data_IF_543572928583
#
_entry.id   IF_543572928583
#
_cell.length_a   1.000
_cell.length_b   1.000
_cell.length_c   1.000
_cell.angle_alpha   90.00
_cell.angle_beta   90.00
_cell.angle_gamma   90.00
#
_symmetry.space_group_name_H-M   'P 1'
#
loop_
_entity.id
_entity.type
_entity.pdbx_description
1 polymer ?
#
# COMPACT_ATOMS: atom_id res chain seq x y z
N UNK A 1 8.82 11.43 -24.44
CA UNK A 1 8.29 12.18 -23.28
C UNK A 1 8.81 11.03 -21.80
N UNK A 2 7.89 10.16 -21.33
CA UNK A 2 7.77 9.38 -21.10
C UNK A 2 9.59 8.70 -19.83
N UNK A 3 10.34 8.45 -20.85
CA UNK A 3 11.34 7.93 -20.77
C UNK A 3 12.24 8.83 -19.23
N UNK A 4 11.90 10.60 -19.72
CA UNK A 4 13.04 11.43 -18.55
C UNK A 4 12.08 11.08 -17.13
N UNK A 5 10.71 11.28 -16.91
CA UNK A 5 10.31 11.35 -16.14
C UNK A 5 10.16 9.70 -15.26
N UNK A 6 10.44 8.51 -15.83
CA UNK A 6 11.02 7.67 -15.14
C UNK A 6 12.46 7.22 -14.76
N UNK A 7 13.36 7.74 -15.22
CA UNK A 7 14.29 8.32 -14.65
C UNK A 7 14.32 9.12 -13.17
N UNK A 8 13.91 9.95 -13.36
CA UNK A 8 13.50 11.13 -12.35
C UNK A 8 12.89 10.43 -11.32
N UNK A 9 11.97 9.66 -11.54
CA UNK A 9 10.98 8.90 -10.22
C UNK A 9 11.99 7.90 -9.95
N UNK A 10 13.17 6.90 -10.38
CA UNK A 10 13.73 5.95 -9.91
C UNK A 10 14.85 6.53 -9.59
N UNK A 11 15.41 7.95 -9.68
CA UNK A 11 16.09 8.67 -8.96
C UNK A 11 16.21 8.90 -7.36
N UNK A 12 14.62 10.15 -7.18
CA UNK A 12 14.17 10.00 -6.66
C UNK A 12 13.67 9.10 -5.25
N UNK A 13 13.36 8.02 -5.46
CA UNK A 13 12.42 6.79 -4.81
C UNK A 13 14.43 6.59 -4.40
N UNK A 14 15.54 6.26 -5.57
CA UNK A 14 17.05 5.59 -4.90
C UNK A 14 17.49 6.54 -4.11
N UNK A 15 17.14 7.74 -3.76
CA UNK A 15 17.97 8.83 -2.73
C UNK A 15 16.78 9.07 -1.75
N UNK A 16 15.70 8.80 -1.59
CA UNK A 16 14.57 8.22 -0.42
C UNK A 16 15.24 6.99 0.44
N UNK A 17 15.64 5.96 -0.68
CA UNK A 17 16.11 4.63 0.12
C UNK A 17 17.38 5.03 0.50
N UNK A 18 18.26 5.60 0.41
CA UNK A 18 19.69 5.66 0.85
C UNK A 18 19.83 6.23 1.89
N UNK A 19 18.64 7.91 2.06
CA UNK A 19 18.62 8.56 2.68
C UNK A 19 17.51 7.54 3.90
N UNK A 20 16.57 6.77 3.92
CA UNK A 20 16.27 5.86 4.87
C UNK A 20 17.23 5.30 5.41
N UNK A 21 18.14 4.72 4.87
CA UNK A 21 19.03 2.99 5.45
C UNK A 21 20.17 4.29 6.05
N UNK A 22 20.26 5.51 5.43
CA UNK A 22 21.55 6.32 6.82
C UNK A 22 20.68 6.67 8.09
N UNK A 23 19.58 6.79 8.16
CA UNK A 23 18.41 7.53 9.19
C UNK A 23 18.22 6.23 10.24
N UNK A 24 18.19 5.61 9.17
CA UNK A 24 18.09 3.78 9.99
C UNK A 24 19.18 3.36 11.08
N UNK A 25 19.95 3.71 10.63
CA UNK A 25 21.56 3.70 11.04
C UNK A 25 21.97 4.23 12.07
N UNK A 26 21.86 4.96 12.07
CA UNK A 26 22.03 6.30 12.87
C UNK A 26 21.17 6.30 14.40
N UNK A 27 19.84 6.11 13.96
CA UNK A 27 18.83 5.90 14.93
C UNK A 27 19.10 4.54 15.59
N UNK A 28 18.97 3.49 15.16
CA UNK A 28 18.96 2.31 15.55
C UNK A 28 20.19 1.40 16.35
N UNK A 29 21.21 1.90 16.14
CA UNK A 29 22.64 1.31 16.27
C UNK A 29 22.56 1.25 17.84
N UNK A 30 22.43 1.91 18.34
CA UNK A 30 22.27 2.06 19.97
C UNK A 30 21.64 0.69 20.92
N UNK A 31 20.33 0.54 19.95
CA UNK A 31 19.47 -0.11 20.52
C UNK A 31 19.75 -1.57 19.85
N UNK A 32 20.16 -1.61 18.46
CA UNK A 32 20.61 -2.94 18.01
C UNK A 32 21.48 -3.37 18.74
N UNK A 33 22.19 -3.21 19.64
CA UNK A 33 23.74 -3.05 20.44
C UNK A 33 22.72 -3.80 21.81
N UNK A 34 21.90 -3.31 22.25
CA UNK A 34 21.64 -3.54 23.21
C UNK A 34 20.46 -4.36 23.43
N UNK A 35 19.71 -4.63 22.52
CA UNK A 35 18.46 -5.77 22.57
C UNK A 35 19.29 -6.96 22.01
N UNK A 36 20.33 -7.30 20.47
CA UNK A 36 20.44 -7.82 19.80
C UNK A 36 22.23 -8.28 19.74
N UNK A 37 22.97 -7.41 20.45
CA UNK A 37 24.36 -7.60 20.58
C UNK A 37 25.16 -7.46 19.26
N UNK A 38 24.22 -6.68 18.39
CA UNK A 38 24.58 -6.78 17.15
C UNK A 38 24.39 -4.87 16.37
N UNK A 39 24.92 -4.02 16.53
CA UNK A 39 25.16 -2.52 15.72
C UNK A 39 24.19 -2.78 14.53
N UNK A 40 24.49 -3.83 13.81
CA UNK A 40 24.10 -3.93 12.31
C UNK A 40 22.88 -4.74 12.59
N UNK A 41 22.29 -5.11 13.45
CA UNK A 41 21.09 -5.82 13.47
C UNK A 41 19.63 -5.52 12.79
N UNK A 42 19.07 -4.12 12.99
CA UNK A 42 18.29 -3.46 12.20
C UNK A 42 18.42 -3.51 10.42
N UNK A 43 19.43 -2.77 10.09
CA UNK A 43 20.18 -2.68 9.26
C UNK A 43 20.57 -3.47 7.97
N UNK A 44 20.62 -4.67 8.68
CA UNK A 44 21.23 -5.83 7.62
C UNK A 44 19.45 -6.87 7.23
N UNK A 45 18.69 -6.19 8.72
CA UNK A 45 17.11 -6.76 8.39
C UNK A 45 16.28 -5.98 7.42
N UNK A 46 16.83 -4.67 7.43
CA UNK A 46 16.08 -3.37 6.07
C UNK A 46 17.06 -3.86 5.21
N UNK A 47 17.72 -4.50 4.92
CA UNK A 47 18.61 -4.89 3.40
C UNK A 47 18.27 -5.75 2.85
N UNK A 48 17.49 -6.91 3.58
CA UNK A 48 17.22 -8.19 3.23
C UNK A 48 15.59 -7.39 2.68
N UNK A 49 14.73 -6.83 3.39
CA UNK A 49 13.48 -5.81 2.94
C UNK A 49 13.59 -5.47 1.66
N UNK A 50 14.35 -4.48 1.42
CA UNK A 50 14.83 -3.63 0.57
C UNK A 50 14.92 -4.46 -0.69
N UNK A 51 15.75 -5.68 -0.68
CA UNK A 51 15.99 -7.09 -1.89
C UNK A 51 14.85 -7.41 -2.19
N UNK A 52 14.04 -7.70 -0.52
CA UNK A 52 12.45 -8.84 -1.63
C UNK A 52 11.80 -8.12 -2.25
N UNK A 53 11.87 -6.33 -1.58
CA UNK A 53 10.80 -5.32 -2.04
C UNK A 53 11.10 -4.96 -3.66
N UNK A 54 12.28 -5.05 -3.63
CA UNK A 54 13.02 -4.52 -5.53
C UNK A 54 12.47 -6.20 -6.06
N UNK A 55 12.74 -7.07 -5.90
CA UNK A 55 12.53 -8.36 -6.65
C UNK A 55 10.60 -8.33 -6.80
N UNK A 56 10.03 -8.24 -5.25
CA UNK A 56 8.55 -8.21 -6.07
C UNK A 56 8.03 -6.76 -6.99
N UNK A 57 8.85 -5.48 -6.93
CA UNK A 57 8.56 -4.75 -7.62
C UNK A 57 9.15 -4.92 -9.09
N UNK A 58 9.83 -5.66 -9.27
CA UNK A 58 10.70 -6.15 -10.84
C UNK A 58 9.54 -6.75 -11.42
N UNK A 59 8.69 -8.44 -10.38
CA UNK A 59 7.85 -9.16 -11.32
C UNK A 59 6.76 -8.09 -10.96
N UNK A 60 5.73 -7.51 -10.01
CA UNK A 60 4.78 -6.22 -10.59
C UNK A 60 4.80 -5.83 -11.86
N UNK A 61 6.11 -5.17 -12.24
CA UNK A 61 6.72 -4.29 -13.56
C UNK A 61 6.62 -4.79 -14.70
N UNK A 62 6.74 -6.66 -14.72
CA UNK A 62 6.49 -7.45 -15.51
C UNK A 62 5.23 -8.25 -15.94
N UNK A 63 4.17 -8.10 -14.69
CA UNK A 63 2.81 -8.05 -15.00
C UNK A 63 2.56 -6.86 -16.26
N UNK A 64 1.58 -7.22 -16.85
CA UNK A 64 0.54 -6.52 -17.83
C UNK A 64 -0.57 -5.94 -16.80
N UNK A 65 -0.73 -4.84 -16.87
CA UNK A 65 -1.91 -3.99 -15.79
C UNK A 65 -2.84 -4.17 -16.76
N UNK A 66 -3.09 -3.81 -17.72
CA UNK A 66 -4.27 -4.51 -18.64
C UNK A 66 -5.19 -5.79 -18.30
N UNK A 67 -4.45 -6.92 -17.83
CA UNK A 67 -5.16 -7.71 -17.27
C UNK A 67 -6.36 -7.36 -16.32
N UNK A 68 -5.83 -6.87 -15.43
CA UNK A 68 -6.76 -5.72 -14.44
C UNK A 68 -7.93 -5.64 -15.11
N UNK A 69 -7.75 -4.99 -16.64
CA UNK A 69 -8.95 -4.07 -17.06
C UNK A 69 -9.69 -5.45 -18.06
N UNK A 70 -8.68 -6.69 -18.24
CA UNK A 70 -9.66 -7.50 -19.45
C UNK A 70 -10.10 -8.34 -18.21
N UNK A 71 -9.57 -8.78 -17.05
CA UNK A 71 -10.60 -9.48 -15.81
C UNK A 71 -10.77 -8.96 -14.88
N UNK A 72 -12.10 -8.05 -14.62
CA UNK A 72 -12.68 -7.24 -13.64
C UNK A 72 -12.54 -7.62 -12.30
N UNK A 73 -12.82 -9.42 -12.16
CA UNK A 73 -13.20 -9.88 -11.36
C UNK A 73 -11.49 -10.49 -10.54
N UNK A 74 -10.89 -10.34 -11.12
CA UNK A 74 -9.18 -10.20 -10.24
C UNK A 74 -9.32 -9.05 -9.06
N UNK A 75 -9.50 -7.75 -9.94
CA UNK A 75 -9.64 -6.65 -9.08
C UNK A 75 -10.42 -6.81 -7.90
N UNK A 76 -11.81 -7.53 -8.10
CA UNK A 76 -12.53 -7.56 -6.90
C UNK A 76 -12.13 -8.69 -6.47
N UNK A 77 -11.65 -9.75 -6.57
CA UNK A 77 -11.10 -10.77 -5.75
C UNK A 77 -9.72 -10.91 -4.57
N UNK A 78 -8.98 -9.59 -5.15
CA UNK A 78 -7.88 -8.79 -4.58
C UNK A 78 -8.79 -7.68 -3.61
N UNK A 79 -9.69 -6.91 -3.84
CA UNK A 79 -9.95 -5.76 -3.07
C UNK A 79 -10.86 -6.82 -1.92
N UNK A 80 -11.79 -7.23 -2.41
CA UNK A 80 -12.30 -8.84 -1.20
C UNK A 80 -11.18 -9.29 0.05
N UNK A 81 -9.95 -9.96 -0.83
CA UNK A 81 -8.82 -10.56 0.09
C UNK A 81 -8.57 -9.60 0.88
N UNK A 82 -8.09 -8.08 0.17
CA UNK A 82 -7.67 -7.11 1.15
C UNK A 82 -8.51 -6.71 2.23
N UNK A 83 -9.78 -6.41 2.34
CA UNK A 83 -10.87 -6.16 3.03
C UNK A 83 -10.81 -7.51 3.98
N UNK A 84 -10.88 -8.81 4.00
CA UNK A 84 -10.75 -9.90 4.97
C UNK A 84 -9.40 -9.56 5.72
N UNK A 85 -8.25 -9.31 4.97
CA UNK A 85 -7.00 -8.90 6.22
C UNK A 85 -7.49 -7.69 6.78
N UNK A 86 -7.68 -6.72 6.35
CA UNK A 86 -8.29 -5.67 7.18
C UNK A 86 -9.35 -6.07 8.68
N UNK A 87 -9.97 -6.75 8.07
CA UNK A 87 -10.73 -7.79 9.72
C UNK A 87 -9.59 -8.48 10.00
N UNK A 88 -9.37 -9.15 9.28
CA UNK A 88 -8.36 -10.06 10.64
C UNK A 88 -7.25 -9.67 11.50
N UNK A 89 -7.13 -8.40 11.11
CA UNK A 89 -6.01 -7.71 11.68
C UNK A 89 -6.77 -8.16 13.40
N UNK A 90 -8.08 -7.29 13.65
CA UNK A 90 -8.44 -7.26 14.95
C UNK A 90 -8.80 -8.32 15.94
N UNK A 91 -8.02 -9.84 15.50
CA UNK A 91 -8.35 -11.00 15.71
C UNK A 91 -6.57 -10.53 16.64
N UNK A 92 -5.26 -9.74 15.87
CA UNK A 92 -4.23 -10.33 16.58
C UNK A 92 -4.03 -8.98 17.38
N UNK A 93 -3.26 -9.35 18.49
CA UNK A 93 -2.31 -8.63 19.81
C UNK A 93 -2.47 -7.23 19.20
N UNK A 94 -2.58 -6.36 19.94
CA UNK A 94 -1.60 -4.66 19.61
C UNK A 94 -0.27 -4.96 19.41
N UNK A 95 -0.33 -3.91 18.56
CA UNK A 95 1.82 -3.98 18.70
C UNK A 95 1.71 -2.19 18.65
N UNK A 96 2.18 -2.10 19.68
CA UNK A 96 2.59 -0.34 19.56
C UNK A 96 1.05 0.51 19.88
N UNK A 97 0.38 -0.09 20.65
CA UNK A 97 -1.20 0.55 21.28
C UNK A 97 -1.81 0.50 19.62
N UNK A 98 -1.66 -0.30 18.90
CA UNK A 98 -2.44 -0.18 17.33
C UNK A 98 -2.69 -1.32 16.96
N UNK A 99 -3.64 -2.17 16.34
CA UNK A 99 -4.28 -3.55 16.00
C UNK A 99 -4.13 -3.17 14.19
N UNK A 100 -2.89 -3.06 13.53
CA UNK A 100 -2.72 -2.72 12.05
C UNK A 100 -1.86 -3.40 11.68
N UNK A 101 -0.93 -4.44 12.20
CA UNK A 101 -0.01 -4.99 12.00
C UNK A 101 -0.42 -6.91 11.82
N UNK A 102 -0.24 -7.72 10.54
CA UNK A 102 -0.17 -9.01 10.73
C UNK A 102 0.84 -9.76 10.77
N UNK A 103 1.22 -10.09 12.04
CA UNK A 103 2.63 -10.88 12.41
C UNK A 103 2.60 -12.23 11.58
N UNK A 104 3.58 -12.20 10.40
CA UNK A 104 4.16 -13.26 10.44
C UNK A 104 5.21 -13.71 10.15
N UNK A 105 5.64 -15.16 10.87
CA UNK A 105 6.86 -15.91 11.08
C UNK A 105 8.06 -14.92 10.50
N UNK A 106 8.40 -14.27 9.45
CA UNK A 106 9.25 -13.85 8.97
C UNK A 106 9.66 -12.27 9.09
N UNK A 107 8.49 -11.62 9.25
CA UNK A 107 7.63 -10.26 8.24
C UNK A 107 6.60 -9.74 8.94
N UNK A 108 5.99 -8.89 9.01
CA UNK A 108 4.81 -8.33 9.53
C UNK A 108 4.40 -7.65 8.04
N UNK A 109 3.11 -7.81 8.01
CA UNK A 109 2.44 -7.10 6.23
C UNK A 109 1.03 -6.19 7.30
N UNK A 110 1.16 -4.72 6.75
CA UNK A 110 0.17 -4.25 7.15
C UNK A 110 -1.11 -3.95 5.97
N UNK A 111 -2.26 -4.51 6.45
CA UNK A 111 -3.26 -4.30 5.37
C UNK A 111 -3.70 -3.16 5.06
N UNK A 112 -3.40 -2.46 5.46
CA UNK A 112 -3.86 -0.55 5.37
C UNK A 112 -3.58 -0.10 3.81
N UNK A 113 -2.13 -1.10 3.74
CA UNK A 113 -0.96 -0.76 2.74
C UNK A 113 -1.25 -1.08 1.21
N UNK A 114 -2.04 -2.35 1.68
CA UNK A 114 -2.68 -2.91 0.51
C UNK A 114 -3.81 -2.69 -0.29
N UNK A 115 -4.47 -2.07 1.05
CA UNK A 115 -6.11 -1.32 0.97
C UNK A 115 -5.44 -0.35 -0.18
N UNK A 116 -4.94 0.50 -0.10
CA UNK A 116 -4.64 1.85 -1.05
C UNK A 116 -4.51 1.38 -2.08
N UNK A 117 -3.76 0.31 -2.34
CA UNK A 117 -3.48 -0.23 -3.68
C UNK A 117 -4.67 -0.98 -4.78
N UNK A 118 -5.64 -1.49 -3.59
CA UNK A 118 -6.91 -2.23 -3.99
C UNK A 118 -7.66 -1.55 -4.68
N UNK A 119 -7.92 -0.13 -4.24
CA UNK A 119 -8.76 0.69 -4.15
C UNK A 119 -8.73 1.42 -5.71
N UNK A 120 -6.92 1.76 -5.66
CA UNK A 120 -6.61 2.35 -7.05
C UNK A 120 -6.96 1.56 -8.02
N UNK A 121 -6.50 0.30 -8.04
CA UNK A 121 -6.66 -0.80 -9.03
C UNK A 121 -8.18 -1.04 -9.17
N UNK A 122 -9.27 -0.92 -8.42
CA UNK A 122 -10.39 -1.05 -8.37
C UNK A 122 -11.12 -0.01 -9.04
N UNK A 123 -11.20 1.07 -8.66
CA UNK A 123 -11.94 2.28 -9.02
C UNK A 123 -10.97 2.58 -10.31
N UNK A 124 -9.87 2.28 -10.65
CA UNK A 124 -9.69 2.87 -11.75
C UNK A 124 -9.90 1.64 -13.23
N UNK A 125 -10.56 0.18 -13.36
CA UNK A 125 -10.67 -0.90 -13.72
C UNK A 125 -12.30 0.08 -14.09
N UNK A 126 -13.01 0.73 -12.78
CA UNK A 126 -14.57 0.89 -13.03
C UNK A 126 -14.75 1.88 -13.45
N UNK A 127 -14.00 2.91 -13.25
CA UNK A 127 -13.89 3.79 -13.99
C UNK A 127 -13.87 3.92 -15.36
N UNK A 128 -12.80 3.68 -16.04
CA UNK A 128 -12.95 2.82 -17.42
C UNK A 128 -13.95 2.38 -18.03
N UNK A 129 -14.51 1.21 -17.53
CA UNK A 129 -15.75 0.87 -17.83
C UNK A 129 -17.17 1.67 -18.30
N UNK A 130 -16.99 2.37 -16.44
CA UNK A 130 -17.83 3.59 -17.03
C UNK A 130 -17.82 4.50 -17.65
N UNK A 131 -17.37 4.86 -18.39
CA UNK A 131 -16.45 6.06 -18.79
C UNK A 131 -17.28 7.20 -18.66
N UNK A 132 -17.62 8.53 -19.95
CA UNK A 132 -18.30 9.46 -19.25
C UNK A 132 -19.72 9.27 -18.71
N UNK A 133 -20.21 8.20 -18.24
CA UNK A 133 -21.61 7.95 -16.96
C UNK A 133 -20.72 7.95 -15.57
N UNK A 134 -19.42 8.47 -15.64
CA UNK A 134 -18.72 8.39 -14.47
C UNK A 134 -20.03 9.95 -13.83
N UNK A 135 -20.18 10.80 -14.61
CA UNK A 135 -20.90 11.91 -14.18
C UNK A 135 -22.48 12.15 -13.56
N UNK A 136 -23.00 10.58 -14.18
CA UNK A 136 -24.31 10.12 -13.42
C UNK A 136 -23.59 9.38 -12.48
N UNK A 137 -24.26 10.84 -11.16
CA UNK A 137 -24.21 10.37 -9.69
C UNK A 137 -24.47 8.59 -9.00
N UNK A 138 -25.51 8.39 -9.72
CA UNK A 138 -26.15 6.93 -9.27
C UNK A 138 -25.25 5.87 -9.90
N UNK A 139 -24.26 5.97 -11.12
CA UNK A 139 -24.31 5.26 -11.73
C UNK A 139 -21.95 4.98 -11.64
N UNK A 140 -21.44 6.34 -11.33
CA UNK A 140 -20.16 6.19 -11.23
C UNK A 140 -19.70 6.36 -9.65
N UNK A 141 -20.30 7.81 -9.28
CA UNK A 141 -19.71 8.07 -8.46
C UNK A 141 -19.77 7.73 -6.89
N UNK A 142 -21.48 7.55 -6.94
CA UNK A 142 -22.03 6.49 -5.80
C UNK A 142 -21.24 5.29 -4.88
N UNK A 143 -21.20 4.35 -5.89
CA UNK A 143 -20.39 3.08 -6.01
C UNK A 143 -19.08 3.28 -5.23
N UNK A 144 -17.93 3.87 -6.16
CA UNK A 144 -16.85 4.70 -5.84
C UNK A 144 -16.67 5.59 -4.59
N UNK A 145 -17.75 6.04 -4.24
CA UNK A 145 -18.11 6.88 -2.95
C UNK A 145 -18.29 5.46 -1.70
N UNK A 146 -18.98 4.48 -2.10
CA UNK A 146 -19.37 3.14 -1.19
C UNK A 146 -18.03 2.51 -0.67
N UNK A 147 -17.33 2.30 -1.75
CA UNK A 147 -15.85 1.33 -1.87
C UNK A 147 -15.30 1.83 -0.79
N UNK A 148 -14.58 3.33 -0.93
CA UNK A 148 -14.04 4.34 -0.42
C UNK A 148 -14.11 4.22 1.38
N UNK A 149 -15.61 4.67 1.43
CA UNK A 149 -16.27 4.56 2.66
C UNK A 149 -16.43 3.25 3.83
N UNK A 150 -16.03 2.37 3.16
CA UNK A 150 -15.65 0.75 3.29
C UNK A 150 -14.48 0.75 4.01
N UNK A 151 -13.64 1.21 3.26
CA UNK A 151 -12.10 1.09 3.17
C UNK A 151 -11.69 1.83 4.52
N UNK A 152 -12.02 2.98 4.39
CA UNK A 152 -11.77 3.93 5.24
C UNK A 152 -12.62 4.06 6.41
N UNK A 153 -13.70 3.22 6.86
CA UNK A 153 -13.70 2.86 8.28
C UNK A 153 -12.99 1.95 8.32
N UNK A 154 -13.13 0.99 7.83
CA UNK A 154 -11.97 -0.02 8.30
C UNK A 154 -10.91 0.43 8.57
N UNK A 155 -9.97 0.97 7.88
CA UNK A 155 -8.85 1.68 8.46
C UNK A 155 -8.83 2.69 9.23
N UNK A 156 -9.65 3.58 9.89
CA UNK A 156 -10.26 4.55 10.46
C UNK A 156 -10.23 3.50 12.21
N UNK A 157 -11.12 2.29 11.90
CA UNK A 157 -11.33 1.24 13.57
C UNK A 157 -9.98 0.65 13.43
N UNK A 158 -8.85 0.87 12.81
CA UNK A 158 -7.48 0.32 12.92
C UNK A 158 -6.75 1.48 13.75
N UNK A 159 -7.25 2.69 13.90
CA UNK A 159 -6.08 3.95 14.27
C UNK A 159 -5.27 4.69 13.74
N UNK A 160 -5.58 3.89 12.17
CA UNK A 160 -4.36 4.88 11.32
C UNK A 160 -4.93 5.76 10.59
N UNK A 161 -4.84 6.81 11.14
CA UNK A 161 -5.43 7.88 10.57
C UNK A 161 -4.05 8.77 9.34
N UNK A 162 -3.29 8.49 9.01
CA UNK A 162 -2.54 8.62 8.05
C UNK A 162 -2.42 7.47 6.69
N UNK A 163 -2.66 6.54 7.08
CA UNK A 163 -3.36 5.72 5.86
C UNK A 163 -4.50 6.18 5.08
N UNK A 164 -5.47 6.38 6.27
CA UNK A 164 -6.95 6.86 5.81
C UNK A 164 -6.81 8.48 5.07
N UNK A 165 -5.98 9.64 5.22
CA UNK A 165 -5.63 10.33 4.66
C UNK A 165 -5.37 10.31 3.55
N UNK A 166 -4.22 9.79 3.38
CA UNK A 166 -3.80 8.81 1.98
C UNK A 166 -4.78 8.67 1.19
N UNK A 167 -5.76 7.74 1.67
CA UNK A 167 -6.97 7.30 0.79
C UNK A 167 -7.65 8.13 0.52
N UNK A 168 -8.05 8.96 1.43
CA UNK A 168 -9.08 10.23 0.85
C UNK A 168 -8.65 11.10 -0.12
N UNK A 169 -7.04 10.99 0.00
CA UNK A 169 -6.23 12.29 -1.52
C UNK A 169 -6.00 11.14 -2.48
N UNK A 170 -5.77 10.14 -2.45
CA UNK A 170 -5.91 9.34 -3.41
C UNK A 170 -6.91 8.92 -4.59
N UNK A 171 -8.17 8.52 -3.58
CA UNK A 171 -10.00 9.03 -4.23
C UNK A 171 -9.67 10.14 -5.31
N UNK A 172 -9.97 11.25 -4.31
CA UNK A 172 -9.97 12.35 -5.09
C UNK A 172 -9.75 12.63 -6.29
N UNK A 173 -8.15 11.98 -6.71
CA UNK A 173 -7.27 12.49 -7.43
C UNK A 173 -7.76 11.16 -8.74
N UNK A 174 -7.99 10.31 -8.33
CA UNK A 174 -9.11 9.10 -9.16
C UNK A 174 -10.15 9.67 -9.77
N UNK A 175 -11.25 10.21 -8.96
CA UNK A 175 -12.25 10.99 -9.34
C UNK A 175 -11.98 12.03 -10.20
N UNK A 176 -11.10 12.91 -10.42
CA UNK A 176 -10.93 14.33 -11.13
C UNK A 176 -9.87 13.85 -12.19
N UNK A 177 -9.61 12.51 -12.73
CA UNK A 177 -8.96 12.66 -13.66
C UNK A 177 -10.31 11.45 -14.72
#
# INVERSE_FOLDING_TARGET
MRKPVLCIFGLVVAVLVALGLVVLFSASGANGLRLHNDTYFFMKRQCVYLVAGIVVAAIVAWFDYHEWRRHEILAWLFFSLVCVLLLAVFAFPEINGSRRWLPLKFFSIQPSELAKLSLVILLSVRLDRVGWRVELFKQGAFHSILLIAIVASLVIAEPDFGATMVIVILVKEILYL
#
